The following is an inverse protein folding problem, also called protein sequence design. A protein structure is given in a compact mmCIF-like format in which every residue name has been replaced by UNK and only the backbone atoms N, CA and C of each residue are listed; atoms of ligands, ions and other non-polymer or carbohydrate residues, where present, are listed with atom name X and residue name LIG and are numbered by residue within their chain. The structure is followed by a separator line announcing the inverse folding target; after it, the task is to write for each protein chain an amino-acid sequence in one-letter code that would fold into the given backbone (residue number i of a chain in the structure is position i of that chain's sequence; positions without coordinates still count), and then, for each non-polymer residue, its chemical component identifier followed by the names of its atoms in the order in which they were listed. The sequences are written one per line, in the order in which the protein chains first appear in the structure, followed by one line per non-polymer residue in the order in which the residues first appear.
data_IF_788200382649
#
_entry.id   IF_788200382649
#
_cell.length_a   1.000
_cell.length_b   1.000
_cell.length_c   1.000
_cell.angle_alpha   90.00
_cell.angle_beta   90.00
_cell.angle_gamma   90.00
#
_symmetry.space_group_name_H-M   'P 1'
#
loop_
_entity.id
_entity.type
_entity.pdbx_description
1 polymer ?
#
# COMPACT_ATOMS: atom_id res chain seq x y z
N UNK A 1 -46.99 12.40 20.14
CA UNK A 1 -45.47 12.73 20.11
C UNK A 1 -44.44 11.93 19.71
N UNK A 2 -44.35 12.01 17.92
CA UNK A 2 -43.84 11.25 17.22
C UNK A 2 -42.18 11.17 17.21
N UNK A 3 -41.65 9.51 17.05
CA UNK A 3 -40.41 9.13 17.44
C UNK A 3 -39.75 9.37 16.54
N UNK A 4 -38.28 10.16 16.65
CA UNK A 4 -37.28 10.18 15.57
C UNK A 4 -35.90 9.65 16.12
N UNK A 5 -36.00 8.30 16.04
CA UNK A 5 -35.13 7.49 15.95
C UNK A 5 -34.22 7.72 14.39
N UNK A 6 -33.52 8.36 14.37
CA UNK A 6 -32.90 8.16 13.04
C UNK A 6 -31.24 9.07 13.02
N UNK A 7 -30.51 7.98 12.12
CA UNK A 7 -29.30 8.07 12.04
C UNK A 7 -28.19 7.36 12.29
N UNK A 8 -28.21 6.31 12.62
CA UNK A 8 -27.27 5.67 11.96
C UNK A 8 -26.77 5.58 11.26
N UNK A 9 -24.89 6.19 10.96
CA UNK A 9 -24.53 6.69 9.81
C UNK A 9 -24.08 5.67 9.27
N UNK A 10 -25.15 5.06 7.99
CA UNK A 10 -24.61 4.59 6.86
C UNK A 10 -23.20 4.44 6.82
N UNK A 11 -23.00 2.31 7.11
CA UNK A 11 -21.34 2.14 6.38
C UNK A 11 -21.26 2.51 5.15
N UNK A 12 -20.35 3.13 5.14
CA UNK A 12 -19.98 3.83 3.74
C UNK A 12 -19.32 2.26 2.70
N UNK A 13 -19.86 1.62 2.52
CA UNK A 13 -19.44 0.33 1.84
C UNK A 13 -19.07 0.78 0.36
N UNK A 14 -17.53 1.78 0.49
CA UNK A 14 -16.82 2.39 -0.49
C UNK A 14 -16.13 0.90 -1.02
N UNK A 15 -16.97 0.18 -1.62
CA UNK A 15 -16.35 -1.09 -2.43
C UNK A 15 -15.43 -0.37 -3.74
N UNK A 16 -13.86 -0.30 -3.24
CA UNK A 16 -12.77 0.04 -3.71
C UNK A 16 -12.37 -1.12 -5.09
N UNK A 17 -12.28 -0.67 -6.20
CA UNK A 17 -11.93 -1.68 -6.84
C UNK A 17 -10.38 -2.26 -6.71
N UNK A 18 -10.06 -3.47 -6.51
CA UNK A 18 -8.87 -4.07 -6.46
C UNK A 18 -8.28 -4.17 -7.58
N UNK A 19 -7.36 -3.07 -7.42
CA UNK A 19 -6.00 -3.13 -8.80
C UNK A 19 -5.28 -4.23 -9.01
N UNK A 20 -5.34 -4.03 -10.23
CA UNK A 20 -4.38 -5.24 -11.00
C UNK A 20 -2.77 -4.91 -10.28
N UNK A 21 -2.23 -3.80 -10.10
CA UNK A 21 -0.74 -3.10 -9.70
C UNK A 21 -1.60 -1.71 -9.05
N UNK A 22 -0.53 -1.45 -8.09
CA UNK A 22 0.04 -0.47 -7.42
C UNK A 22 0.97 0.41 -7.30
N UNK A 23 1.07 1.50 -7.63
CA UNK A 23 2.01 2.37 -8.05
C UNK A 23 2.46 2.96 -6.23
N UNK A 24 3.68 2.40 -6.03
CA UNK A 24 4.61 3.00 -4.79
C UNK A 24 5.03 4.61 -5.14
N UNK A 25 5.67 4.65 -6.39
CA UNK A 25 6.42 5.83 -6.29
C UNK A 25 6.38 6.25 -7.99
N UNK A 26 6.00 7.91 -7.61
CA UNK A 26 6.52 8.14 -9.29
C UNK A 26 7.59 8.92 -9.30
N UNK A 27 8.15 8.44 -10.97
CA UNK A 27 9.29 9.56 -11.59
C UNK A 27 8.72 11.02 -11.91
N UNK A 28 7.74 11.27 -12.13
CA UNK A 28 7.21 12.75 -12.37
C UNK A 28 5.48 12.18 -12.74
N UNK A 29 5.30 13.54 -13.26
CA UNK A 29 3.78 13.97 -13.13
C UNK A 29 3.25 12.36 -14.12
N UNK A 30 2.03 11.50 -13.29
CA UNK A 30 1.52 10.56 -13.97
C UNK A 30 2.78 9.27 -14.75
N UNK A 31 3.70 9.26 -14.14
CA UNK A 31 4.99 8.22 -14.74
C UNK A 31 5.23 7.33 -13.20
N UNK A 32 4.79 6.12 -13.08
CA UNK A 32 5.26 5.41 -11.93
C UNK A 32 6.92 5.17 -12.02
N UNK A 33 7.45 5.26 -11.31
CA UNK A 33 8.68 5.32 -10.72
C UNK A 33 9.04 3.28 -10.29
N UNK A 34 8.15 3.15 -9.43
CA UNK A 34 7.52 1.60 -9.05
C UNK A 34 6.39 1.28 -8.50
N UNK A 35 6.52 0.04 -9.11
CA UNK A 35 4.65 -0.38 -9.45
C UNK A 35 4.77 -2.04 -8.41
N UNK A 36 4.15 -2.50 -7.86
CA UNK A 36 3.61 -3.73 -7.46
C UNK A 36 2.36 -4.50 -8.14
N UNK A 37 2.63 -5.76 -8.84
CA UNK A 37 1.38 -6.79 -9.62
C UNK A 37 0.51 -7.76 -8.24
N UNK A 38 -0.34 -7.82 -8.34
CA UNK A 38 -1.15 -9.00 -7.58
C UNK A 38 -0.51 -10.32 -7.97
N UNK A 39 -0.63 -11.20 -7.23
CA UNK A 39 -0.34 -12.95 -7.53
C UNK A 39 -0.08 -13.39 -8.51
N UNK A 40 1.30 -13.86 -8.60
CA UNK A 40 2.59 -13.53 -7.08
C UNK A 40 3.01 -12.26 -6.92
N UNK A 41 3.21 -11.99 -6.09
CA UNK A 41 3.55 -10.06 -5.94
C UNK A 41 4.78 -10.59 -6.70
N UNK A 42 5.23 -8.76 -7.74
CA UNK A 42 6.16 -8.77 -8.20
C UNK A 42 6.38 -7.51 -8.47
N UNK A 43 7.88 -6.90 -8.01
CA UNK A 43 8.14 -5.67 -8.63
C UNK A 43 8.89 -5.12 -9.06
N UNK A 44 8.31 -4.08 -10.13
CA UNK A 44 9.02 -3.24 -11.08
C UNK A 44 9.66 -1.85 -11.10
N UNK A 45 10.56 -1.48 -11.71
CA UNK A 45 11.70 0.07 -11.04
C UNK A 45 11.55 0.49 -12.61
N UNK A 46 11.16 1.34 -12.47
CA UNK A 46 10.77 2.08 -14.24
C UNK A 46 10.15 1.16 -15.17
N UNK A 47 10.59 1.19 -16.51
CA UNK A 47 10.26 0.30 -17.37
C UNK A 47 11.02 -1.36 -17.24
N UNK A 48 11.59 -1.63 -16.01
CA UNK A 48 12.48 -3.01 -16.17
C UNK A 48 11.61 -3.70 -16.20
N UNK A 49 11.87 -5.25 -16.45
CA UNK A 49 10.72 -6.44 -15.81
C UNK A 49 10.45 -6.69 -14.50
N UNK A 50 9.19 -6.75 -14.29
CA UNK A 50 8.92 -6.78 -12.97
C UNK A 50 9.59 -8.33 -12.23
N UNK A 51 10.43 -8.03 -11.28
CA UNK A 51 11.16 -8.94 -10.48
C UNK A 51 10.22 -9.72 -9.26
N UNK A 52 9.89 -11.37 -9.55
CA UNK A 52 9.57 -11.88 -8.23
C UNK A 52 10.17 -11.63 -6.92
N UNK A 53 8.89 -11.10 -6.26
CA UNK A 53 8.72 -11.45 -4.42
C UNK A 53 9.01 -12.96 -3.80
N UNK A 54 9.81 -12.92 -3.28
CA UNK A 54 9.54 -13.93 -1.81
C UNK A 54 8.29 -13.81 -0.87
N UNK A 55 7.63 -15.22 -1.24
CA UNK A 55 6.32 -15.75 -0.56
C UNK A 55 6.43 -14.46 1.31
N UNK A 56 5.63 -13.62 1.21
CA UNK A 56 4.97 -12.51 1.92
C UNK A 56 5.99 -12.18 2.86
N UNK A 57 6.83 -11.46 1.36
CA UNK A 57 7.80 -10.43 1.44
C UNK A 57 7.69 -9.10 2.36
N UNK A 58 5.90 -8.90 1.72
CA UNK A 58 5.40 -7.70 2.04
C UNK A 58 4.90 -7.59 3.28
N UNK A 59 4.52 -8.70 3.60
CA UNK A 59 4.45 -8.90 5.19
C UNK A 59 5.38 -8.67 6.08
N UNK A 60 6.52 -9.63 6.10
CA UNK A 60 7.84 -9.05 6.42
C UNK A 60 8.16 -7.83 6.45
N UNK A 61 8.63 -6.99 5.18
CA UNK A 61 8.68 -5.42 5.56
C UNK A 61 7.46 -4.81 6.23
N UNK A 62 6.69 -4.77 6.41
CA UNK A 62 5.79 -4.13 7.06
C UNK A 62 6.33 -4.54 9.34
N UNK A 63 6.22 -6.00 9.27
CA UNK A 63 6.82 -6.54 10.22
C UNK A 63 7.93 -5.72 10.91
N UNK A 64 8.82 -5.55 10.02
CA UNK A 64 10.13 -5.24 10.67
C UNK A 64 10.12 -3.09 10.47
N UNK A 65 9.77 -3.06 9.83
CA UNK A 65 9.71 -1.30 9.42
C UNK A 65 8.46 -0.73 9.67
N UNK A 66 7.60 -1.24 9.13
CA UNK A 66 5.66 -0.65 9.80
C UNK A 66 5.60 0.08 10.87
N UNK A 67 5.07 0.81 10.83
CA UNK A 67 4.75 1.67 12.06
C UNK A 67 3.30 1.55 12.19
N UNK A 68 2.57 1.36 13.69
CA UNK A 68 1.14 1.13 13.61
C UNK A 68 0.43 2.14 13.19
N UNK A 69 -0.17 1.75 12.65
CA UNK A 69 -1.54 2.65 11.69
C UNK A 69 -2.79 2.92 12.74
N UNK A 70 -3.33 4.21 12.65
CA UNK A 70 -4.25 4.94 13.15
C UNK A 70 -5.46 5.13 11.95
N UNK A 71 -6.09 4.00 11.84
CA UNK A 71 -7.28 4.29 10.67
C UNK A 71 -8.14 5.91 11.43
N UNK A 72 -8.30 6.17 12.28
CA UNK A 72 -9.39 7.49 13.45
C UNK A 72 -8.56 8.38 12.93
N UNK A 73 -6.86 8.47 12.87
CA UNK A 73 -6.52 9.84 12.35
C UNK A 73 -6.22 10.13 11.13
N UNK A 74 -6.68 9.07 9.93
CA UNK A 74 -7.07 9.67 8.09
C UNK A 74 -8.35 9.67 8.01
N UNK A 75 -9.80 9.93 8.91
CA UNK A 75 -10.88 9.96 8.96
C UNK A 75 -11.42 11.28 8.50
N UNK A 76 -10.26 12.22 7.85
CA UNK A 76 -10.51 13.59 7.09
C UNK A 76 -9.74 13.50 5.82
N UNK A 77 -9.03 12.77 5.85
CA UNK A 77 -8.30 12.26 4.05
C UNK A 77 -9.13 12.44 2.87
N UNK A 78 -8.29 12.40 1.92
CA UNK A 78 -8.66 11.70 0.56
C UNK A 78 -9.12 9.96 0.83
N UNK A 79 -10.39 9.52 0.52
CA UNK A 79 -10.47 8.20 0.81
C UNK A 79 -9.08 7.40 -0.48
N UNK A 80 -8.24 6.26 -0.31
CA UNK A 80 -7.46 5.69 -0.84
C UNK A 80 -7.61 5.22 -2.14
N UNK A 81 -7.15 6.17 -2.88
CA UNK A 81 -7.04 5.98 -4.50
C UNK A 81 -7.24 4.72 -5.04
N UNK A 82 -5.86 3.65 -4.88
CA UNK A 82 -6.05 2.39 -5.19
C UNK A 82 -5.88 1.41 -4.24
N UNK A 83 -6.39 0.09 -4.30
CA UNK A 83 -6.03 -0.82 -3.46
C UNK A 83 -5.38 -2.25 -3.99
N UNK A 84 -4.60 -2.89 -3.66
CA UNK A 84 -4.05 -4.11 -4.22
C UNK A 84 -3.95 -5.16 -3.08
N UNK A 85 -5.01 -6.12 -3.27
CA UNK A 85 -4.22 -7.68 -2.32
C UNK A 85 -3.57 -8.10 -3.27
N UNK A 86 -2.53 -8.79 -1.67
CA UNK A 86 -1.58 -9.75 -1.63
C UNK A 86 -1.67 -10.74 -1.06
N UNK A 87 -0.64 -12.13 -0.87
CA UNK A 87 -1.56 -13.56 -0.39
C UNK A 87 -1.44 -13.26 1.19
N UNK A 88 -1.04 -12.40 2.05
CA UNK A 88 -1.78 -12.62 3.34
C UNK A 88 -2.06 -10.81 3.69
N UNK A 89 -2.52 -10.05 2.95
CA UNK A 89 -3.43 -9.05 3.63
C UNK A 89 -3.72 -8.00 2.16
N UNK A 90 -3.96 -6.62 2.30
CA UNK A 90 -3.94 -5.64 1.13
C UNK A 90 -3.48 -4.18 1.63
N UNK A 91 -2.84 -3.90 0.21
CA UNK A 91 -2.38 -2.93 0.67
C UNK A 91 -2.90 -1.90 0.42
N UNK A 92 -3.05 -0.38 0.50
CA UNK A 92 -3.32 0.68 -0.18
C UNK A 92 -2.05 2.28 0.20
N UNK A 93 -2.19 3.11 -1.06
CA UNK A 93 -1.23 4.34 -0.81
C UNK A 93 -2.39 5.55 -0.42
N UNK A 94 -1.97 5.95 0.78
CA UNK A 94 -1.89 7.00 0.72
C UNK A 94 -1.74 8.30 0.54
N UNK A 95 -2.14 9.26 -0.49
CA UNK A 95 -1.27 10.45 -0.93
C UNK A 95 -0.93 11.20 -0.23
N UNK A 96 -0.07 12.47 0.07
CA UNK A 96 -0.14 12.98 0.91
C UNK A 96 -1.07 14.46 0.64
N UNK A 97 -1.49 15.05 1.37
CA UNK A 97 -2.48 16.47 1.38
C UNK A 97 -1.91 17.55 1.56
N UNK A 98 -1.92 18.54 0.68
CA UNK A 98 -0.77 20.17 0.63
C UNK A 98 -1.28 21.01 2.17
N UNK A 99 -2.13 20.26 2.96
CA UNK A 99 -2.84 21.36 4.15
C UNK A 99 -2.15 21.40 5.55
N UNK A 100 -1.12 19.91 5.10
CA UNK A 100 -1.11 19.85 6.62
C UNK A 100 0.57 19.36 6.94
N UNK A 101 0.87 19.02 5.78
CA UNK A 101 2.78 18.69 5.75
C UNK A 101 3.79 19.36 4.75
N UNK A 102 4.54 19.78 5.36
CA UNK A 102 5.63 20.46 4.88
C UNK A 102 6.81 19.92 3.22
N UNK A 103 6.13 18.31 3.60
CA UNK A 103 6.94 17.75 2.29
C UNK A 103 5.66 16.81 2.16
N UNK A 104 5.83 16.60 0.83
CA UNK A 104 5.02 15.65 -0.16
C UNK A 104 5.58 14.35 0.53
N UNK A 105 5.20 13.46 1.08
CA UNK A 105 5.83 12.28 1.37
C UNK A 105 3.98 11.26 1.34
N UNK A 106 4.26 10.20 -0.02
CA UNK A 106 3.85 8.97 0.11
C UNK A 106 3.27 8.12 1.12
N UNK A 107 2.50 7.60 2.09
CA UNK A 107 2.97 6.42 2.43
C UNK A 107 2.07 5.19 1.77
N UNK A 108 2.50 4.29 2.31
CA UNK A 108 2.22 3.00 1.83
C UNK A 108 1.35 1.92 3.20
N UNK A 109 0.26 2.56 3.52
CA UNK A 109 -0.38 1.02 4.62
C UNK A 109 -0.87 -0.38 3.57
N UNK A 110 0.04 -1.20 5.04
CA UNK A 110 -0.40 -2.91 4.75
C UNK A 110 -1.37 -2.95 5.72
N UNK A 111 -2.76 -3.75 5.45
CA UNK A 111 -3.26 -4.39 6.36
C UNK A 111 -3.59 -5.82 6.03
N UNK A 112 -2.92 -6.52 7.03
CA UNK A 112 -2.86 -7.93 7.31
C UNK A 112 -4.05 -8.57 7.19
N UNK A 113 -4.81 -9.72 6.85
CA UNK A 113 -5.88 -10.48 7.01
C UNK A 113 -6.10 -10.75 8.54
N UNK A 114 -4.94 -10.79 9.13
CA UNK A 114 -4.97 -10.86 10.57
C UNK A 114 -4.15 -9.94 11.69
N UNK A 115 -4.77 -9.06 12.26
CA UNK A 115 -3.73 -8.35 13.02
C UNK A 115 -3.98 -6.83 12.86
N UNK A 116 -3.10 -6.18 13.17
CA UNK A 116 -2.80 -4.44 13.35
C UNK A 116 -2.08 -4.07 11.64
N UNK A 117 -3.26 -2.76 11.59
CA UNK A 117 -2.67 -1.99 10.33
C UNK A 117 -1.09 -1.45 10.81
N UNK A 118 -0.62 -1.36 9.26
CA UNK A 118 0.77 -1.07 9.52
C UNK A 118 1.08 0.01 8.80
N UNK A 119 1.91 1.53 8.27
CA UNK A 119 2.63 2.37 7.69
C UNK A 119 3.82 2.54 7.81
N UNK A 120 4.33 2.75 6.38
CA UNK A 120 5.77 3.22 5.97
C UNK A 120 5.80 4.19 4.66
N UNK A 121 6.91 4.80 4.28
CA UNK A 121 6.84 5.67 3.49
C UNK A 121 7.32 4.66 2.42
N UNK A 122 6.29 5.00 0.69
CA UNK A 122 6.75 4.51 -0.30
C UNK A 122 7.59 4.57 -0.60
N UNK A 123 9.05 5.33 -0.47
CA UNK A 123 10.45 5.12 -0.67
C UNK A 123 11.15 3.89 0.21
N UNK A 124 11.03 4.29 1.42
CA UNK A 124 11.25 2.88 2.38
C UNK A 124 10.99 1.64 1.60
N UNK A 125 9.27 1.21 1.47
CA UNK A 125 9.20 0.29 1.12
C UNK A 125 9.49 -0.10 -0.23
N UNK A 126 9.56 0.63 -1.17
CA UNK A 126 10.30 0.48 -2.41
C UNK A 126 11.37 0.13 -2.54
N UNK A 127 12.55 0.92 -1.63
CA UNK A 127 14.13 0.22 -2.10
C UNK A 127 13.89 -1.47 -0.98
N UNK A 128 13.10 -1.12 0.27
CA UNK A 128 13.43 -2.76 0.49
C UNK A 128 12.87 -4.21 -0.41
N UNK A 129 11.81 -3.62 -0.50
CA UNK A 129 10.75 -4.60 -1.76
C UNK A 129 12.27 -4.99 -3.12
N UNK A 130 12.54 -3.80 -3.30
CA UNK A 130 13.43 -4.24 -4.81
C UNK A 130 14.70 -4.94 -4.17
N UNK A 131 15.72 -4.44 -3.11
CA UNK A 131 16.48 -5.30 -2.48
C UNK A 131 15.97 -6.94 -2.24
N UNK A 132 14.76 -7.33 -1.86
CA UNK A 132 13.89 -8.52 -1.74
C UNK A 132 14.05 -9.55 -3.09
N UNK A 133 13.80 -8.81 -4.16
CA UNK A 133 13.44 -8.89 -5.31
C UNK A 133 15.04 -9.76 -6.17
N UNK A 134 16.05 -8.34 -5.48
CA UNK A 134 17.18 -9.01 -6.09
C UNK A 134 17.77 -9.91 -5.82
N UNK A 135 17.59 -10.00 -4.08
CA UNK A 135 18.54 -11.43 -3.51
C UNK A 135 17.35 -12.63 -3.61
N UNK A 136 16.11 -12.64 -4.18
CA UNK A 136 15.70 -14.00 -4.53
C UNK A 136 15.87 -14.06 -5.80
N UNK A 137 15.58 -13.38 -7.48
CA UNK A 137 16.31 -13.80 -8.19
C UNK A 137 17.87 -14.55 -8.34
N UNK A 138 18.81 -13.99 -7.62
CA UNK A 138 19.81 -14.12 -7.59
C UNK A 138 19.68 -15.60 -6.59
N UNK A 139 19.03 -16.18 -5.87
CA UNK A 139 18.57 -17.14 -5.24
C UNK A 139 18.29 -18.24 -6.20
N UNK A 140 17.20 -18.03 -7.32
CA UNK A 140 16.74 -19.14 -7.89
C UNK A 140 17.81 -19.37 -9.35
N UNK A 141 18.87 -18.66 -9.24
CA UNK A 141 19.39 -19.03 -10.58
C UNK A 141 21.25 -20.22 -10.78
N UNK A 142 20.94 -20.48 -9.44
CA UNK A 142 21.76 -21.41 -8.65
C UNK A 142 21.24 -22.73 -8.74
#
# INVERSE_FOLDING_TARGET
MKELSGLAPEGADASHAVAERLCLLEAGEGNPAVWLTRSPVRIANGDEPARPLPAGAVARVFERYGLPFDEAAVAGGEAPTEELRVESGWLRRLRHRTWYDVLPRDYLVYQPDQGVARYQLCSHVSAALLHLAERYAASQGD
#
